data_IF_473666865749
#
_entry.id   IF_473666865749
#
_cell.length_a   1.000
_cell.length_b   1.000
_cell.length_c   1.000
_cell.angle_alpha   90.00
_cell.angle_beta   90.00
_cell.angle_gamma   90.00
#
_symmetry.space_group_name_H-M   'P 1'
#
loop_
_entity.id
_entity.type
_entity.pdbx_description
1 polymer ?
#
# COMPACT_ATOMS: atom_id res chain seq x y z
N UNK A 1 3.76 -1.91 -4.33
CA UNK A 1 2.34 -2.13 -5.85
C UNK A 1 1.98 -1.05 -6.55
N UNK A 2 2.17 -0.97 -7.47
CA UNK A 2 1.46 0.15 -8.22
C UNK A 2 1.30 -0.46 -9.80
N UNK A 3 0.13 0.07 -10.62
CA UNK A 3 0.79 -0.69 -12.02
C UNK A 3 1.83 0.01 -13.19
N UNK A 4 2.06 -1.12 -14.03
CA UNK A 4 3.16 -0.59 -14.17
C UNK A 4 2.97 0.20 -15.39
N UNK A 5 1.57 1.28 -15.87
CA UNK A 5 1.55 1.85 -16.97
C UNK A 5 1.56 3.29 -16.06
N UNK A 6 1.93 3.60 -14.87
CA UNK A 6 2.24 4.84 -13.86
C UNK A 6 3.38 5.09 -13.84
N UNK A 7 3.31 6.22 -13.28
CA UNK A 7 4.71 7.46 -13.29
C UNK A 7 5.18 7.03 -11.89
N UNK A 8 5.45 6.10 -11.20
CA UNK A 8 5.46 5.68 -9.84
C UNK A 8 6.72 4.44 -9.50
N UNK A 9 7.71 5.72 -9.50
CA UNK A 9 9.19 4.45 -9.97
C UNK A 9 9.63 4.16 -8.16
N UNK A 10 9.60 5.04 -7.30
CA UNK A 10 9.81 5.54 -5.74
C UNK A 10 8.87 5.71 -5.24
N UNK A 11 9.03 5.40 -4.00
CA UNK A 11 7.54 5.20 -2.53
C UNK A 11 7.96 6.73 -2.69
N UNK A 12 8.69 8.14 -2.38
CA UNK A 12 8.12 9.66 -2.73
C UNK A 12 7.14 10.06 -4.04
N UNK A 13 6.71 9.11 -4.73
CA UNK A 13 6.48 9.39 -6.28
C UNK A 13 4.49 9.63 -5.58
N UNK A 14 4.68 8.29 -4.22
CA UNK A 14 3.44 7.72 -4.22
C UNK A 14 2.22 8.81 -3.21
N UNK A 15 2.63 9.86 -3.09
CA UNK A 15 2.17 11.16 -1.92
C UNK A 15 0.96 11.34 -2.11
N UNK A 16 0.03 11.35 -1.53
CA UNK A 16 -1.33 12.02 -1.90
C UNK A 16 -1.97 10.63 -2.99
N UNK A 17 -1.30 9.84 -2.86
CA UNK A 17 -1.99 8.59 -3.82
C UNK A 17 -2.63 7.74 -2.60
N UNK A 18 -4.01 6.74 -3.36
CA UNK A 18 -4.67 6.21 -2.39
C UNK A 18 -3.89 4.56 -2.52
N UNK A 19 -4.12 4.45 -0.60
CA UNK A 19 -3.04 3.25 -0.77
C UNK A 19 -3.82 2.44 0.49
N UNK A 20 -4.05 0.87 0.50
CA UNK A 20 -4.81 -0.02 1.24
C UNK A 20 -4.01 0.17 1.92
N UNK A 21 -4.70 0.19 3.76
CA UNK A 21 -3.96 0.07 4.93
C UNK A 21 -4.89 -0.64 5.62
N UNK A 22 -5.01 -1.16 7.26
CA UNK A 22 -5.83 -1.48 7.82
C UNK A 22 -5.12 -3.01 8.18
N UNK A 23 -5.69 -3.90 7.32
CA UNK A 23 -5.06 -5.45 7.52
C UNK A 23 -5.20 -5.59 8.70
N UNK A 24 -6.69 -6.07 8.77
CA UNK A 24 -7.07 -5.95 10.42
C UNK A 24 -6.77 -7.88 10.64
N UNK A 25 -6.89 -8.63 9.63
CA UNK A 25 -6.59 -9.96 9.42
C UNK A 25 -5.39 -10.32 9.92
N UNK A 26 -4.21 -9.47 9.56
CA UNK A 26 -2.67 -8.60 9.99
C UNK A 26 -2.49 -8.23 10.57
N UNK A 27 -2.86 -7.47 11.85
CA UNK A 27 -2.29 -6.27 11.83
C UNK A 27 -1.26 -5.59 12.22
N UNK A 28 0.08 -6.55 12.21
CA UNK A 28 1.72 -6.76 12.14
C UNK A 28 1.88 -5.39 10.91
N UNK A 29 1.26 -6.11 10.04
CA UNK A 29 1.44 -5.37 8.52
C UNK A 29 1.33 -3.73 8.13
N UNK A 30 0.86 -3.21 9.10
CA UNK A 30 0.59 -1.74 8.98
C UNK A 30 1.96 -1.11 9.14
N UNK A 31 2.44 -1.79 10.54
CA UNK A 31 4.17 -1.13 10.59
C UNK A 31 5.35 -1.60 9.35
N UNK A 32 4.65 -2.32 8.47
CA UNK A 32 5.44 -2.55 7.26
C UNK A 32 5.57 -1.69 6.63
N UNK A 33 3.85 -1.32 6.29
CA UNK A 33 3.81 -0.32 5.33
C UNK A 33 4.14 1.04 5.98
N UNK A 34 3.67 1.65 7.40
CA UNK A 34 4.43 2.76 7.77
C UNK A 34 6.06 2.46 7.71
N UNK A 35 6.84 2.03 7.77
CA UNK A 35 8.46 1.43 7.76
C UNK A 35 8.85 1.64 5.79
N UNK A 36 7.89 0.98 5.27
CA UNK A 36 8.14 1.21 3.65
C UNK A 36 8.19 2.80 3.56
N UNK A 37 6.90 3.46 4.14
CA UNK A 37 6.55 5.03 3.28
C UNK A 37 8.07 5.48 4.36
N UNK A 38 8.32 5.45 5.39
CA UNK A 38 9.10 6.16 6.02
C UNK A 38 10.28 6.46 5.30
N UNK A 39 10.99 4.78 4.86
CA UNK A 39 11.99 4.94 3.96
C UNK A 39 12.25 5.73 2.89
N UNK A 40 11.11 6.17 2.44
CA UNK A 40 10.57 6.40 1.32
C UNK A 40 10.33 8.47 1.59
N UNK A 41 10.51 8.64 2.78
CA UNK A 41 10.39 10.26 3.17
C UNK A 41 8.60 10.45 3.26
N UNK A 42 7.85 9.51 3.69
CA UNK A 42 6.65 9.93 3.35
C UNK A 42 6.00 8.95 4.71
N UNK A 43 4.64 9.31 5.23
CA UNK A 43 4.09 8.95 6.73
C UNK A 43 2.42 8.46 5.90
N UNK A 44 2.06 7.86 6.47
CA UNK A 44 0.27 7.32 6.26
C UNK A 44 -0.41 8.63 5.84
N UNK A 45 -0.10 9.69 7.06
CA UNK A 45 -1.21 10.79 6.69
C UNK A 45 -0.49 11.73 5.69
N UNK A 46 0.40 11.35 4.49
CA UNK A 46 0.45 11.94 3.40
C UNK A 46 -0.24 10.95 1.84
N UNK A 47 -0.89 9.88 2.77
CA UNK A 47 -1.66 9.41 1.78
C UNK A 47 -3.62 9.27 2.11
N UNK A 48 -3.78 9.15 0.83
CA UNK A 48 -5.21 8.40 0.97
C UNK A 48 -5.46 7.80 1.24
N UNK A 49 -5.85 6.98 2.50
CA UNK A 49 -6.19 5.61 2.95
C UNK A 49 -7.38 5.17 2.62
N UNK A 50 -7.36 3.40 1.78
CA UNK A 50 -8.50 2.84 2.08
C UNK A 50 -7.89 1.18 2.62
N UNK A 51 -8.98 1.09 3.31
CA UNK A 51 -9.54 0.69 4.56
C UNK A 51 -9.47 -0.98 4.10
N UNK A 52 -8.46 -2.01 4.04
CA UNK A 52 -9.17 -3.52 4.07
C UNK A 52 -8.77 -4.39 4.73
N UNK A 53 -9.56 -5.50 5.22
CA UNK A 53 -9.42 -6.43 5.93
C UNK A 53 -7.89 -7.13 5.49
N UNK A 54 -7.64 -7.76 4.23
CA UNK A 54 -6.19 -8.67 4.54
C UNK A 54 -5.36 -7.95 2.78
N UNK A 55 -3.98 -8.65 2.53
CA UNK A 55 -3.25 -8.47 1.55
C UNK A 55 -4.21 -8.60 0.23
N UNK A 56 -4.82 -9.91 0.12
CA UNK A 56 -6.07 -10.18 -0.88
C UNK A 56 -6.71 -9.36 -1.56
N UNK A 57 -7.42 -8.65 -0.19
CA UNK A 57 -8.43 -7.67 -0.92
C UNK A 57 -7.71 -6.07 -1.61
N UNK A 58 -6.89 -6.04 -0.48
CA UNK A 58 -5.87 -4.76 -0.97
C UNK A 58 -5.15 -5.36 -2.67
N UNK A 59 -4.70 -6.26 -2.96
CA UNK A 59 -4.70 -6.52 -4.51
C UNK A 59 -5.44 -6.56 -5.52
N UNK A 60 -6.90 -6.91 -4.95
CA UNK A 60 -8.20 -7.22 -5.58
C UNK A 60 -8.68 -5.28 -5.99
N UNK A 61 -8.07 -4.41 -5.17
CA UNK A 61 -8.60 -3.00 -5.28
C UNK A 61 -7.58 -2.44 -5.95
N UNK A 62 -6.55 -3.15 -5.87
CA UNK A 62 -5.48 -2.38 -7.05
C UNK A 62 -5.59 -3.03 -8.87
N UNK A 63 -6.35 -3.92 -8.38
CA UNK A 63 -6.70 -4.78 -9.99
C UNK A 63 -7.89 -3.86 -10.38
N UNK A 64 -8.64 -3.50 -9.83
CA UNK A 64 -9.94 -3.40 -9.70
C UNK A 64 -9.99 -1.53 -10.27
N UNK A 65 -8.59 -1.06 -9.81
CA UNK A 65 -8.71 0.38 -9.66
C UNK A 65 -8.92 1.38 -9.28
N UNK A 66 -9.44 0.55 -7.52
CA UNK A 66 -9.85 1.58 -6.57
C UNK A 66 -9.03 2.02 -5.96
N UNK A 67 -7.57 1.80 -5.80
CA UNK A 67 -6.87 2.21 -5.45
C UNK A 67 -5.28 2.31 -6.37
N UNK A 68 -4.15 3.51 -6.46
CA UNK A 68 -3.11 3.16 -7.01
C UNK A 68 -1.86 2.77 -6.32
N UNK A 69 -1.99 2.04 -4.98
CA UNK A 69 -1.03 1.35 -4.59
C UNK A 69 -1.86 0.51 -3.81
N UNK A 70 -0.52 -1.04 -3.65
CA UNK A 70 -0.97 -1.68 -2.65
C UNK A 70 0.22 -2.00 -2.15
N UNK A 71 -0.15 -3.14 -0.78
CA UNK A 71 1.02 -3.73 -0.21
C UNK A 71 0.98 -5.22 -0.58
N UNK A 72 1.99 -6.05 -0.65
CA UNK A 72 2.25 -7.43 -0.50
C UNK A 72 3.85 -7.84 0.09
N UNK A 73 3.11 -8.93 0.53
CA UNK A 73 4.34 -9.46 1.18
C UNK A 73 4.64 -10.69 0.84
N UNK A 74 5.59 -11.61 0.46
CA UNK A 74 5.67 -13.11 0.05
C UNK A 74 5.59 -13.74 2.03
N UNK A 75 5.09 -14.49 2.25
CA UNK A 75 5.32 -15.64 3.00
C UNK A 75 6.59 -16.76 2.59
N UNK A 76 7.34 -16.67 3.37
CA UNK A 76 8.55 -17.05 3.19
C UNK A 76 7.92 -18.57 3.85
N UNK A 77 8.14 -19.44 3.16
CA UNK A 77 8.24 -21.31 3.89
C UNK A 77 9.80 -21.50 3.61
#
# INVERSE_FOLDING_TARGET
MVREDSDHYKVSDIEGKSITYGYTAQPTLRFQVDGILAAGGLYIEDMETHMVPSVPNGVDDLIAGNVDVAFFSLAGW
#
